data_IF_181124660849
#
_entry.id   IF_181124660849
#
_cell.length_a   1.000
_cell.length_b   1.000
_cell.length_c   1.000
_cell.angle_alpha   90.00
_cell.angle_beta   90.00
_cell.angle_gamma   90.00
#
_symmetry.space_group_name_H-M   'P 1'
#
loop_
_entity.id
_entity.type
_entity.pdbx_description
1 polymer ?
#
# COMPACT_ATOMS: atom_id res chain seq x y z
N UNK A 1 8.46 -0.59 -6.93
CA UNK A 1 8.96 -1.79 -6.00
C UNK A 1 9.12 -0.92 -4.70
N UNK A 2 8.82 -1.75 -3.96
CA UNK A 2 8.82 -1.13 -2.82
C UNK A 2 9.94 -1.88 -1.24
N UNK A 3 10.90 -0.76 -1.14
CA UNK A 3 11.69 -1.77 0.00
C UNK A 3 11.88 -1.53 1.33
N UNK A 4 11.64 -2.42 1.86
CA UNK A 4 11.80 -2.19 3.71
C UNK A 4 13.30 -1.80 4.17
N UNK A 5 13.58 -0.56 4.15
CA UNK A 5 14.87 0.26 4.27
C UNK A 5 14.81 1.12 6.11
N UNK A 6 15.51 1.08 6.59
CA UNK A 6 15.84 1.49 7.70
C UNK A 6 15.54 3.03 7.71
N UNK A 7 14.79 3.60 7.92
CA UNK A 7 14.57 5.08 7.84
C UNK A 7 14.43 5.91 9.35
N UNK A 8 14.99 6.84 9.51
CA UNK A 8 14.58 8.01 10.43
C UNK A 8 13.17 8.23 11.18
N UNK A 9 13.39 8.40 12.03
CA UNK A 9 11.43 8.43 12.56
C UNK A 9 11.17 9.79 12.53
N UNK A 10 9.65 9.87 12.43
CA UNK A 10 9.37 11.42 12.77
C UNK A 10 9.31 11.93 14.23
N UNK A 11 9.24 13.34 14.38
CA UNK A 11 9.20 13.74 15.82
C UNK A 11 8.04 13.47 16.61
N UNK A 12 6.63 12.73 15.80
CA UNK A 12 5.87 12.50 16.22
C UNK A 12 5.75 10.67 16.59
N UNK A 13 6.44 9.95 16.09
CA UNK A 13 6.69 8.91 16.44
C UNK A 13 7.65 8.97 17.54
N UNK A 14 8.74 10.00 18.10
CA UNK A 14 9.70 9.93 19.16
C UNK A 14 8.97 10.23 20.35
N UNK A 15 8.29 11.18 20.09
CA UNK A 15 7.12 11.01 21.15
C UNK A 15 6.11 10.77 21.45
N UNK A 16 5.37 9.54 20.91
CA UNK A 16 4.59 8.44 21.46
C UNK A 16 5.48 6.97 21.68
N UNK A 17 6.67 7.03 21.41
CA UNK A 17 7.65 6.38 21.73
C UNK A 17 7.93 6.77 23.30
N UNK A 18 8.25 7.93 23.75
CA UNK A 18 8.64 8.56 24.88
C UNK A 18 7.26 8.65 25.66
N UNK A 19 5.98 8.83 25.44
CA UNK A 19 4.92 9.21 26.28
C UNK A 19 4.53 7.34 26.42
N UNK A 20 5.17 6.43 26.12
CA UNK A 20 4.92 5.17 26.46
C UNK A 20 6.03 4.65 27.26
N UNK A 21 6.81 5.62 28.17
CA UNK A 21 7.65 5.20 29.28
C UNK A 21 6.68 5.51 30.61
N UNK A 22 5.81 6.76 30.61
CA UNK A 22 4.59 7.40 31.21
C UNK A 22 3.52 7.02 31.57
N UNK A 23 3.05 5.47 30.77
CA UNK A 23 1.90 5.30 31.28
C UNK A 23 1.56 5.02 32.86
N UNK A 24 2.33 4.39 33.26
CA UNK A 24 1.20 3.84 34.91
C UNK A 24 2.35 5.01 35.79
N UNK A 25 3.64 5.25 35.69
CA UNK A 25 4.36 6.22 36.45
C UNK A 25 5.20 6.96 35.91
N UNK A 26 6.02 8.03 37.07
CA UNK A 26 6.94 8.65 35.96
C UNK A 26 8.10 7.99 35.55
N UNK A 27 8.30 8.02 34.08
CA UNK A 27 9.18 7.42 33.60
C UNK A 27 10.15 8.00 32.56
N UNK A 28 11.52 7.38 32.28
CA UNK A 28 12.63 7.83 31.65
C UNK A 28 12.38 7.43 30.37
N UNK A 29 13.04 8.10 29.19
CA UNK A 29 12.58 7.96 27.89
C UNK A 29 14.10 8.59 27.50
N UNK A 30 15.43 7.27 27.00
CA UNK A 30 16.56 7.91 26.61
C UNK A 30 16.78 8.16 25.09
N UNK A 31 17.01 9.01 24.35
CA UNK A 31 17.39 9.25 23.21
C UNK A 31 18.53 9.10 22.89
N UNK A 32 19.00 8.00 21.60
CA UNK A 32 20.04 8.10 21.40
C UNK A 32 20.64 8.92 19.77
N UNK A 33 20.53 9.81 19.77
CA UNK A 33 20.55 10.62 18.93
C UNK A 33 20.71 12.28 20.04
N UNK A 34 21.29 13.76 19.07
CA UNK A 34 21.59 14.90 19.52
C UNK A 34 20.13 15.57 19.38
N UNK A 35 20.51 16.55 20.02
CA UNK A 35 18.75 18.10 20.19
C UNK A 35 19.12 18.28 18.37
N UNK A 36 19.86 18.51 18.02
CA UNK A 36 19.98 19.20 16.48
C UNK A 36 19.22 18.20 15.59
N UNK A 37 19.69 16.58 15.66
CA UNK A 37 19.49 15.35 14.88
C UNK A 37 17.57 15.34 15.04
N UNK A 38 17.16 15.98 16.71
CA UNK A 38 16.07 15.45 16.39
C UNK A 38 14.79 16.86 16.09
N UNK A 39 15.63 17.71 16.00
CA UNK A 39 14.78 19.13 14.98
C UNK A 39 15.09 19.44 13.69
N UNK A 40 16.18 18.17 13.25
CA UNK A 40 16.01 17.93 11.54
C UNK A 40 14.81 16.83 11.30
N UNK A 41 14.61 16.17 11.83
CA UNK A 41 13.76 14.90 11.75
C UNK A 41 11.85 15.82 11.48
N UNK A 42 11.24 14.70 9.76
CA UNK A 42 10.05 15.38 9.89
C UNK A 42 9.20 15.45 10.96
N UNK A 43 7.99 16.00 10.80
CA UNK A 43 7.20 16.50 12.23
C UNK A 43 6.05 15.15 11.92
N UNK A 44 5.97 14.84 10.83
CA UNK A 44 5.12 13.33 10.82
C UNK A 44 5.56 12.85 9.59
N UNK A 45 5.24 11.13 9.50
CA UNK A 45 5.49 10.40 8.67
C UNK A 45 4.54 10.95 7.60
N UNK A 46 5.52 10.55 6.45
CA UNK A 46 4.13 10.87 5.59
C UNK A 46 3.33 9.60 5.04
N UNK A 47 2.25 10.04 4.54
CA UNK A 47 1.18 9.06 4.71
C UNK A 47 1.07 7.85 3.54
N UNK A 48 0.75 6.49 3.67
CA UNK A 48 1.32 5.04 3.75
C UNK A 48 0.62 5.29 2.05
N UNK A 49 -0.46 6.06 1.47
CA UNK A 49 -1.52 5.53 0.15
C UNK A 49 -0.30 6.67 -0.50
N UNK A 50 0.84 7.82 -0.12
CA UNK A 50 1.56 8.46 -0.62
C UNK A 50 2.79 7.65 -1.06
N UNK A 51 3.02 6.64 -0.36
CA UNK A 51 4.34 5.94 -0.36
C UNK A 51 4.76 4.78 -0.91
N UNK A 52 3.82 4.16 -1.14
CA UNK A 52 3.78 2.90 -1.33
C UNK A 52 3.00 2.49 -2.80
N UNK A 53 3.69 0.99 -3.43
CA UNK A 53 2.96 0.41 -4.26
C UNK A 53 1.51 0.58 -4.06
N UNK A 54 0.46 0.22 -5.23
CA UNK A 54 -1.15 0.88 -5.07
C UNK A 54 -1.80 -0.55 -6.00
N UNK A 55 -0.88 -1.09 -6.55
CA UNK A 55 -1.59 -2.23 -7.31
C UNK A 55 -3.01 -2.77 -6.58
N UNK A 56 -2.48 -3.46 -5.27
CA UNK A 56 -3.20 -4.14 -4.79
C UNK A 56 -4.64 -3.48 -4.27
N UNK A 57 -4.27 -1.73 -3.63
CA UNK A 57 -5.26 -1.44 -3.24
C UNK A 57 -6.25 -0.58 -4.68
N UNK A 58 -6.04 -0.74 -5.99
CA UNK A 58 -6.84 -0.13 -6.79
C UNK A 58 -7.35 -1.75 -7.08
N UNK A 59 -6.96 -2.54 -6.84
CA UNK A 59 -7.72 -4.10 -7.76
C UNK A 59 -8.85 -3.98 -6.16
N UNK A 60 -8.49 -3.92 -5.31
CA UNK A 60 -9.55 -3.71 -4.09
C UNK A 60 -10.77 -2.47 -4.42
N UNK A 61 -10.40 -1.45 -5.01
CA UNK A 61 -11.54 -0.38 -5.66
C UNK A 61 -11.99 -0.92 -6.37
N UNK A 62 -11.48 -1.40 -7.33
CA UNK A 62 -12.10 -1.82 -8.62
C UNK A 62 -13.42 -2.95 -8.01
N UNK A 63 -12.84 -4.07 -7.66
CA UNK A 63 -13.69 -5.10 -6.52
C UNK A 63 -14.71 -4.19 -6.49
N UNK A 64 -14.52 -3.41 -5.38
CA UNK A 64 -15.69 -2.33 -4.63
C UNK A 64 -16.84 -1.74 -5.73
N UNK A 65 -16.70 -1.89 -7.47
CA UNK A 65 -17.25 -1.06 -8.24
C UNK A 65 -16.94 0.40 -8.53
N UNK A 66 -15.37 0.81 -7.57
CA UNK A 66 -14.87 1.80 -8.01
C UNK A 66 -14.46 1.96 -9.42
N UNK A 67 -15.20 2.38 -10.31
CA UNK A 67 -14.55 2.09 -11.79
C UNK A 67 -13.32 3.61 -12.27
N UNK A 68 -13.57 4.60 -11.46
CA UNK A 68 -12.86 5.97 -11.78
C UNK A 68 -11.80 5.61 -10.52
N UNK A 69 -10.48 5.42 -10.47
CA UNK A 69 -10.11 5.64 -9.14
C UNK A 69 -9.36 6.97 -8.84
N UNK A 70 -9.27 7.26 -10.27
CA UNK A 70 -7.98 8.79 -10.23
C UNK A 70 -9.16 9.97 -9.85
N UNK A 71 -10.73 10.18 -10.13
CA UNK A 71 -11.43 11.28 -10.06
C UNK A 71 -12.52 10.44 -9.09
N UNK A 72 -12.83 9.60 -9.18
CA UNK A 72 -14.12 8.79 -8.78
C UNK A 72 -13.89 8.58 -6.98
N UNK A 73 -13.08 8.73 -6.19
CA UNK A 73 -12.56 8.39 -4.72
C UNK A 73 -11.89 9.10 -4.36
N UNK A 74 -12.69 9.80 -3.22
CA UNK A 74 -12.25 11.17 -2.65
C UNK A 74 -11.07 10.38 -1.84
N UNK A 75 -9.68 10.61 -1.87
CA UNK A 75 -8.87 10.38 -0.82
C UNK A 75 -8.75 11.14 0.33
N UNK A 76 -8.02 10.95 1.33
CA UNK A 76 -7.97 12.07 2.15
C UNK A 76 -6.79 13.05 2.10
N UNK A 77 -5.56 11.70 1.50
CA UNK A 77 -4.14 12.25 1.07
C UNK A 77 -4.18 11.74 -0.47
N UNK A 78 -4.91 12.53 -0.97
CA UNK A 78 -4.62 12.06 -2.61
C UNK A 78 -3.09 11.50 -2.93
N UNK A 79 -2.58 10.44 -3.72
CA UNK A 79 -1.47 9.33 -4.30
C UNK A 79 -1.35 10.15 -5.02
N UNK A 80 0.06 9.80 -5.42
CA UNK A 80 0.79 10.64 -7.15
C UNK A 80 -0.01 9.63 -8.43
N UNK A 81 -0.79 10.75 -9.01
CA UNK A 81 -1.14 10.14 -10.18
C UNK A 81 -0.32 9.17 -11.20
N UNK A 82 1.15 9.36 -11.03
CA UNK A 82 2.07 8.40 -11.81
C UNK A 82 1.80 7.07 -11.52
N UNK A 83 1.74 6.75 -9.57
CA UNK A 83 1.81 5.44 -9.03
C UNK A 83 0.41 4.44 -9.68
N UNK A 84 -0.89 5.63 -9.83
CA UNK A 84 -2.18 5.24 -9.71
C UNK A 84 -2.21 4.58 -11.48
N UNK A 85 -1.63 5.22 -12.27
CA UNK A 85 -1.61 5.10 -13.70
C UNK A 85 -0.52 3.70 -13.64
N UNK A 86 0.48 3.54 -12.99
CA UNK A 86 1.68 2.59 -13.53
C UNK A 86 0.91 1.06 -12.86
N UNK A 87 -0.12 1.03 -11.31
CA UNK A 87 -0.61 0.34 -10.61
C UNK A 87 -1.98 0.16 -11.76
N UNK A 88 -2.33 0.99 -12.55
CA UNK A 88 -3.25 0.03 -13.36
C UNK A 88 -2.75 -0.80 -14.84
N UNK A 89 -1.76 0.15 -15.18
CA UNK A 89 -1.03 -0.36 -16.22
C UNK A 89 -0.39 -1.79 -15.53
N UNK A 90 -0.16 -1.99 -14.76
CA UNK A 90 0.63 -3.72 -14.34
C UNK A 90 -0.47 -4.77 -14.11
N UNK A 91 -1.94 -3.86 -13.55
CA UNK A 91 -3.22 -4.69 -13.44
C UNK A 91 -3.73 -5.45 -14.57
N UNK A 92 -3.22 -4.46 -16.01
CA UNK A 92 -3.96 -4.40 -17.19
C UNK A 92 -2.97 -5.87 -17.87
N UNK A 93 -1.63 -5.67 -17.53
CA UNK A 93 -0.63 -6.23 -18.23
C UNK A 93 -0.90 -7.90 -17.52
N UNK A 94 -1.08 -7.71 -15.90
CA UNK A 94 -1.55 -8.97 -15.61
C UNK A 94 -3.41 -9.91 -15.76
N UNK A 95 -3.45 -9.31 -17.00
CA UNK A 95 -5.16 -9.28 -17.67
C UNK A 95 -6.01 -9.47 -16.40
N UNK A 96 -5.67 -8.35 -15.27
CA UNK A 96 -7.12 -8.63 -13.69
C UNK A 96 -7.75 -7.57 -14.60
N UNK A 97 -7.92 -6.48 -15.41
CA UNK A 97 -8.57 -5.08 -16.11
C UNK A 97 -8.55 -5.55 -17.54
N UNK A 98 -9.54 -5.03 -17.86
CA UNK A 98 -9.73 -4.90 -19.53
C UNK A 98 -9.40 -3.85 -20.07
N UNK A 99 -9.32 -3.59 -21.55
CA UNK A 99 -8.77 -2.41 -22.21
C UNK A 99 -10.35 -1.18 -21.56
N UNK A 100 -11.12 -1.20 -21.21
CA UNK A 100 -12.20 -0.56 -20.89
C UNK A 100 -11.73 -0.07 -19.38
N UNK A 101 -10.78 -0.53 -19.03
CA UNK A 101 -10.30 -0.67 -17.14
C UNK A 101 -11.36 -1.14 -16.20
N UNK A 102 -12.04 -2.03 -16.88
CA UNK A 102 -13.08 -2.78 -15.93
C UNK A 102 -12.08 -4.05 -15.21
N UNK A 103 -13.04 -4.21 -14.26
CA UNK A 103 -12.49 -5.95 -13.72
C UNK A 103 -12.96 -6.93 -14.66
N UNK A 104 -11.61 -7.57 -14.91
CA UNK A 104 -12.56 -9.52 -15.97
C UNK A 104 -12.89 -9.94 -14.39
N UNK A 105 -14.31 -10.91 -15.44
CA UNK A 105 -15.00 -11.28 -14.20
C UNK A 105 -14.20 -13.05 -13.97
N UNK A 106 -13.30 -13.43 -14.99
CA UNK A 106 -12.81 -14.93 -14.68
C UNK A 106 -11.42 -14.81 -14.20
N UNK A 107 -10.52 -13.81 -14.04
CA UNK A 107 -9.75 -13.43 -13.70
C UNK A 107 -9.83 -12.87 -12.58
N UNK A 108 -9.45 -11.16 -12.82
CA UNK A 108 -9.88 -10.14 -11.94
C UNK A 108 -10.16 -10.26 -10.22
N UNK A 109 -11.24 -10.74 -10.86
CA UNK A 109 -12.33 -11.42 -9.57
C UNK A 109 -11.62 -12.21 -8.83
N UNK A 110 -11.43 -13.26 -9.14
CA UNK A 110 -10.25 -14.15 -8.44
C UNK A 110 -9.25 -13.85 -7.58
N UNK A 111 -8.76 -13.01 -8.34
CA UNK A 111 -7.34 -12.12 -7.88
C UNK A 111 -7.71 -11.09 -6.40
N UNK A 112 -8.87 -10.71 -7.14
CA UNK A 112 -9.18 -9.40 -5.60
C UNK A 112 -9.54 -10.12 -4.44
N UNK A 113 -10.11 -11.64 -4.69
CA UNK A 113 -10.48 -12.61 -3.29
C UNK A 113 -9.35 -13.22 -2.70
N UNK A 114 -8.50 -13.11 -3.11
CA UNK A 114 -7.09 -13.69 -2.67
C UNK A 114 -5.74 -12.44 -1.85
N UNK A 115 -6.08 -13.22 -0.87
CA UNK A 115 -5.28 -12.48 0.02
C UNK A 115 -3.80 -12.23 0.31
N UNK A 116 -2.92 -12.31 -1.53
CA UNK A 116 -2.30 -12.27 -1.72
C UNK A 116 -1.44 -10.96 -2.89
N UNK A 117 -0.07 -10.39 -3.15
CA UNK A 117 -0.16 -9.79 -4.07
C UNK A 117 -0.78 -10.29 -5.56
N UNK A 118 -1.59 -9.31 -6.21
CA UNK A 118 -1.94 -9.76 -7.95
C UNK A 118 -0.89 -10.38 -8.64
N UNK A 119 0.47 -10.44 -8.08
CA UNK A 119 1.00 -11.03 -9.19
C UNK A 119 0.77 -12.21 -8.44
N UNK A 120 1.49 -12.60 -7.34
CA UNK A 120 0.79 -14.10 -6.62
C UNK A 120 -0.08 -14.66 -6.72
N UNK A 121 -1.04 -14.00 -6.84
CA UNK A 121 -2.64 -14.38 -7.50
C UNK A 121 -2.47 -14.72 -8.30
N UNK A 122 -2.31 -14.47 -9.45
CA UNK A 122 -2.25 -14.84 -10.59
C UNK A 122 -1.55 -15.96 -11.25
N UNK A 123 -0.40 -16.25 -10.28
CA UNK A 123 0.76 -17.60 -10.63
C UNK A 123 -0.13 -18.47 -9.98
N UNK A 124 -0.52 -18.33 -8.58
CA UNK A 124 -1.84 -20.03 -7.96
C UNK A 124 -3.03 -19.88 -8.51
N UNK A 125 -3.61 -18.74 -9.56
CA UNK A 125 -4.37 -19.07 -10.32
C UNK A 125 -4.12 -19.96 -11.70
N UNK A 126 -3.03 -19.85 -12.12
CA UNK A 126 -2.63 -20.55 -13.32
C UNK A 126 -2.49 -21.89 -12.94
N UNK A 127 -1.14 -22.32 -11.64
CA UNK A 127 -1.17 -23.36 -11.38
C UNK A 127 -2.04 -24.45 -11.28
N UNK A 128 -3.41 -23.99 -10.58
CA UNK A 128 -4.59 -24.56 -10.76
C UNK A 128 -5.18 -25.17 -12.09
N UNK A 129 -5.41 -23.83 -12.96
CA UNK A 129 -5.84 -24.65 -14.26
C UNK A 129 -4.99 -25.62 -15.24
N UNK A 130 -3.76 -25.92 -14.55
CA UNK A 130 -2.49 -26.57 -15.34
C UNK A 130 -2.90 -27.85 -14.66
N UNK A 131 -3.16 -27.61 -13.31
CA UNK A 131 -3.54 -29.14 -12.90
C UNK A 131 -5.04 -29.95 -12.99
N UNK A 132 -5.55 -29.05 -13.50
CA UNK A 132 -7.12 -29.43 -14.16
C UNK A 132 -6.67 -30.06 -15.82
N UNK A 133 -5.62 -29.82 -16.33
CA UNK A 133 -5.52 -30.45 -17.87
C UNK A 133 -4.68 -31.40 -18.16
N UNK A 134 -4.42 -31.87 -16.72
CA UNK A 134 -3.61 -33.45 -16.41
C UNK A 134 -4.58 -34.48 -16.19
#
# INVERSE_FOLDING_TARGET
MDVLMVSPISKASAIQRAGRAGRTSPGKCFRLYTKDDYQALMDQTEPEICRTELTTVILQLKALGINNVVKGFEFLDPPNSIMVERALEFLYALGAISESGHLTDELGLKMAEMPVDPMMAKILLISLNVQKRL
#
